data_IF_656362370868
#
_entry.id   IF_656362370868
#
_cell.length_a   1.000
_cell.length_b   1.000
_cell.length_c   1.000
_cell.angle_alpha   90.00
_cell.angle_beta   90.00
_cell.angle_gamma   90.00
#
_symmetry.space_group_name_H-M   'P 1'
#
loop_
_entity.id
_entity.type
_entity.pdbx_description
1 polymer ?
#
# COMPACT_ATOMS: atom_id res chain seq x y z
N UNK A 1 7.95 0.66 -13.80
CA UNK A 1 8.47 0.12 -12.49
C UNK A 1 7.40 -0.73 -12.01
N UNK A 2 7.36 -1.99 -11.48
CA UNK A 2 5.85 -2.78 -10.87
C UNK A 2 5.88 -2.31 -9.66
N UNK A 3 4.69 -1.66 -9.87
CA UNK A 3 4.12 -1.27 -8.45
C UNK A 3 3.18 -2.71 -8.00
N UNK A 4 3.60 -2.25 -6.46
CA UNK A 4 2.46 -3.14 -5.95
C UNK A 4 1.46 -3.42 -5.88
N UNK A 5 -0.11 -4.36 -6.51
CA UNK A 5 -0.98 -4.25 -6.38
C UNK A 5 -1.72 -4.79 -5.01
N UNK A 6 -1.00 -5.34 -4.22
CA UNK A 6 -1.39 -6.48 -3.23
C UNK A 6 -0.75 -5.98 -2.46
N UNK A 7 -1.27 -6.04 -0.68
CA UNK A 7 -0.43 -5.97 0.61
C UNK A 7 -0.61 -6.82 1.36
N UNK A 8 -0.51 -6.66 2.13
CA UNK A 8 -0.74 -7.98 3.54
C UNK A 8 -1.74 -7.03 4.85
N UNK A 9 -2.75 -7.48 4.90
CA UNK A 9 -3.18 -6.72 6.20
C UNK A 9 -3.85 -7.73 6.95
N UNK A 10 -4.02 -8.01 8.54
CA UNK A 10 -4.03 -8.90 9.21
C UNK A 10 -3.80 -10.19 8.89
N UNK A 11 -2.66 -10.64 8.13
CA UNK A 11 -2.39 -11.98 8.11
C UNK A 11 -2.82 -12.26 6.50
N UNK A 12 -3.60 -11.51 6.26
CA UNK A 12 -4.39 -11.67 4.66
C UNK A 12 -4.17 -10.57 3.74
N UNK A 13 -3.59 -11.29 2.20
CA UNK A 13 -3.74 -10.74 1.15
C UNK A 13 -4.43 -9.93 0.43
N UNK A 14 -4.76 -8.80 0.60
CA UNK A 14 -5.75 -7.75 -0.11
C UNK A 14 -5.44 -7.34 -1.82
N UNK A 15 -5.80 -6.68 -2.21
CA UNK A 15 -5.72 -5.98 -3.01
C UNK A 15 -5.73 -4.38 -2.88
N UNK A 16 -5.32 -3.48 -3.64
CA UNK A 16 -5.25 -1.98 -3.76
C UNK A 16 -6.60 -1.63 -3.22
N UNK A 17 -7.36 -1.94 -4.45
CA UNK A 17 -8.67 -1.70 -4.21
C UNK A 17 -9.47 -1.92 -2.84
N UNK A 18 -9.49 -2.97 -2.28
CA UNK A 18 -9.91 -3.61 -0.90
C UNK A 18 -9.47 -2.07 0.03
N UNK A 19 -7.63 -1.82 -0.23
CA UNK A 19 -7.34 -1.61 1.37
C UNK A 19 -7.63 0.05 0.84
N UNK A 20 -7.90 0.65 -0.35
CA UNK A 20 -8.17 2.29 -0.47
C UNK A 20 -9.74 2.26 0.15
N UNK A 21 -10.72 0.74 0.57
CA UNK A 21 -12.11 1.00 0.94
C UNK A 21 -12.08 1.22 2.12
N UNK A 22 -11.03 0.38 2.98
CA UNK A 22 -10.98 0.13 4.28
C UNK A 22 -10.05 1.44 5.07
N UNK A 23 -9.21 1.98 4.46
CA UNK A 23 -8.67 3.41 4.60
C UNK A 23 -9.61 4.56 4.34
N UNK A 24 -11.10 4.58 3.74
CA UNK A 24 -12.23 4.97 3.31
C UNK A 24 -12.88 5.11 4.79
N UNK A 25 -12.93 3.90 5.06
CA UNK A 25 -13.98 4.00 6.23
C UNK A 25 -13.12 3.77 7.54
N UNK A 26 -11.60 3.84 7.54
CA UNK A 26 -11.19 4.26 8.85
C UNK A 26 -11.05 6.21 9.17
N UNK A 27 -10.88 6.95 7.65
CA UNK A 27 -11.09 8.10 7.28
C UNK A 27 -12.51 8.46 8.03
N UNK A 28 -13.51 7.57 7.74
CA UNK A 28 -15.00 7.97 8.12
C UNK A 28 -14.91 7.98 9.57
N UNK A 29 -14.17 7.17 10.31
CA UNK A 29 -14.31 6.80 11.89
C UNK A 29 -15.11 5.76 12.16
N UNK A 30 -15.38 5.07 10.88
CA UNK A 30 -16.07 3.92 10.93
C UNK A 30 -15.16 2.62 11.66
N UNK A 31 -13.72 2.17 11.57
CA UNK A 31 -12.77 1.58 11.72
C UNK A 31 -11.23 2.15 12.12
N UNK A 32 -10.74 1.15 12.83
CA UNK A 32 -9.74 1.95 13.17
C UNK A 32 -8.38 1.82 12.01
N UNK A 33 -7.33 3.08 12.53
CA UNK A 33 -6.34 3.07 11.49
C UNK A 33 -5.98 1.58 10.46
N UNK A 34 -6.27 1.10 9.37
CA UNK A 34 -5.64 0.08 9.38
C UNK A 34 -4.31 -0.10 9.10
N UNK A 35 -3.54 -1.11 9.01
CA UNK A 35 -1.95 -1.42 9.29
C UNK A 35 -1.91 -2.19 7.76
N UNK A 36 -1.95 -1.72 6.76
CA UNK A 36 -1.30 -2.03 5.91
C UNK A 36 0.28 -2.41 5.49
N UNK A 37 0.78 -3.67 5.36
CA UNK A 37 2.21 -4.27 4.85
C UNK A 37 2.63 -5.18 3.88
N UNK A 38 3.53 -4.81 3.18
CA UNK A 38 4.24 -5.31 2.13
C UNK A 38 4.25 -6.65 2.43
N UNK A 39 3.86 -7.05 1.38
CA UNK A 39 3.80 -8.92 1.08
C UNK A 39 5.44 -9.43 1.32
N UNK A 40 6.28 -8.42 0.59
CA UNK A 40 7.81 -8.68 0.39
C UNK A 40 8.62 -8.34 1.66
N UNK A 41 8.35 -7.57 2.28
CA UNK A 41 9.47 -7.02 3.52
C UNK A 41 8.61 -7.17 4.43
N UNK A 42 7.33 -6.72 4.82
CA UNK A 42 6.25 -6.54 6.01
C UNK A 42 6.71 -4.89 6.32
N UNK A 43 7.11 -4.11 5.76
CA UNK A 43 7.30 -3.04 6.18
C UNK A 43 6.11 -2.23 5.36
N UNK A 44 5.43 -1.21 6.78
CA UNK A 44 4.45 -0.27 6.66
C UNK A 44 3.69 0.16 5.29
N UNK A 45 2.94 0.17 4.48
CA UNK A 45 2.88 0.82 2.89
C UNK A 45 1.35 1.31 3.64
N UNK A 46 1.72 2.57 2.12
CA UNK A 46 -0.07 3.37 2.24
C UNK A 46 -0.36 3.11 0.72
N UNK A 47 -2.16 2.42 0.56
CA UNK A 47 -2.95 3.02 -0.76
C UNK A 47 -2.93 4.15 -1.35
N UNK A 48 -2.50 4.10 -2.45
CA UNK A 48 -2.71 5.12 -3.40
C UNK A 48 -3.83 5.21 -4.63
N UNK A 49 -4.62 6.07 -4.18
CA UNK A 49 -5.75 6.01 -5.54
C UNK A 49 -4.89 6.38 -6.98
N UNK A 50 -5.72 5.43 -8.10
CA UNK A 50 -5.66 5.98 -9.46
C UNK A 50 -5.86 7.33 -9.70
N UNK A 51 -4.37 7.71 -10.09
CA UNK A 51 -4.89 9.52 -10.57
C UNK A 51 -4.78 9.37 -12.13
N UNK A 52 -4.73 10.82 -12.58
CA UNK A 52 -5.00 11.15 -14.23
C UNK A 52 -3.93 9.98 -15.06
N UNK A 53 -2.73 9.51 -14.62
CA UNK A 53 -2.16 9.21 -15.51
C UNK A 53 -1.75 7.40 -14.76
N UNK A 54 -1.80 7.24 -13.55
CA UNK A 54 -1.09 5.90 -12.90
C UNK A 54 -2.22 5.12 -12.17
N UNK A 55 -2.14 3.86 -12.47
CA UNK A 55 -3.01 2.38 -11.34
C UNK A 55 -2.39 2.92 -10.44
N UNK A 56 -4.29 2.49 -9.09
CA UNK A 56 -3.98 2.20 -7.99
C UNK A 56 -2.90 1.28 -7.58
N UNK A 57 -1.89 2.03 -6.38
CA UNK A 57 -1.00 0.98 -6.23
C UNK A 57 -0.43 1.44 -4.16
N UNK A 58 0.34 0.58 -4.63
CA UNK A 58 0.94 0.46 -3.00
C UNK A 58 2.57 1.53 -2.73
N UNK A 59 2.47 2.44 -2.01
CA UNK A 59 3.78 3.30 -1.85
C UNK A 59 4.61 2.83 -0.47
N UNK A 60 5.51 2.51 -0.57
CA UNK A 60 6.30 2.50 1.17
C UNK A 60 6.06 3.93 1.88
N UNK A 61 6.03 3.57 2.93
CA UNK A 61 5.79 4.94 4.62
C UNK A 61 7.30 5.02 4.48
N UNK A 62 8.18 4.19 4.34
CA UNK A 62 9.66 4.32 4.61
C UNK A 62 10.47 3.69 3.20
N UNK A 63 11.04 4.42 2.70
CA UNK A 63 11.91 4.00 1.72
C UNK A 63 12.70 2.32 1.81
N UNK A 64 12.90 1.28 1.28
CA UNK A 64 13.82 0.26 1.40
C UNK A 64 14.18 0.06 0.53
N UNK A 65 15.67 0.06 0.00
CA UNK A 65 16.18 -0.22 -1.19
C UNK A 65 16.24 -1.56 -1.36
N UNK A 66 15.93 -2.48 -0.05
CA UNK A 66 16.12 -3.85 -0.33
C UNK A 66 14.74 -4.85 -0.72
N UNK A 67 13.85 -3.83 -1.01
CA UNK A 67 12.55 -4.40 -1.34
C UNK A 67 12.44 -4.09 -2.81
N UNK A 68 12.00 -4.95 -3.50
CA UNK A 68 12.19 -4.31 -4.85
C UNK A 68 10.36 -3.65 -5.59
N UNK A 69 9.62 -4.02 -4.32
CA UNK A 69 8.48 -3.34 -4.21
C UNK A 69 8.53 -1.48 -4.15
N UNK A 70 9.58 -1.38 -2.95
CA UNK A 70 9.91 0.05 -2.70
C UNK A 70 10.09 0.99 -3.76
N UNK A 71 9.77 2.02 -4.44
CA UNK A 71 10.34 2.86 -5.15
C UNK A 71 11.51 2.77 -5.40
N UNK A 72 12.67 2.64 -6.38
CA UNK A 72 14.17 3.07 -6.18
C UNK A 72 14.49 4.54 -5.74
N UNK A 73 15.03 4.78 -5.13
CA UNK A 73 15.43 5.88 -5.41
C UNK A 73 15.65 6.72 -6.83
N UNK A 74 14.39 7.70 -6.63
CA UNK A 74 15.08 8.05 -7.96
C UNK A 74 16.70 8.73 -7.96
N UNK A 75 17.52 8.17 -8.96
CA UNK A 75 18.70 8.16 -9.60
C UNK A 75 18.63 10.49 -10.05
#
# INVERSE_FOLDING_TARGET
MPLAINCAFSDTEISVADALLLREDARLGRRASPDFRCIQCGEAVRPHRKGSFGAAHFEHLRRNPLCKLSDPARA
#
